data_IF_284318242206
#
_entry.id   IF_284318242206
#
_cell.length_a   1.000
_cell.length_b   1.000
_cell.length_c   1.000
_cell.angle_alpha   90.00
_cell.angle_beta   90.00
_cell.angle_gamma   90.00
#
_symmetry.space_group_name_H-M   'P 1'
#
loop_
_entity.id
_entity.type
_entity.pdbx_description
1 polymer ?
#
# COMPACT_ATOMS: atom_id res chain seq x y z
N UNK A 1 18.72 13.51 10.92
CA UNK A 1 17.75 14.84 11.55
C UNK A 1 17.14 15.26 10.68
N UNK A 2 17.63 16.44 10.02
CA UNK A 2 16.79 17.08 9.09
C UNK A 2 15.58 16.53 8.21
N UNK A 3 15.73 15.87 7.45
CA UNK A 3 14.98 14.68 7.03
C UNK A 3 14.42 14.19 7.33
N UNK A 4 14.55 13.56 8.75
CA UNK A 4 14.00 12.67 9.67
C UNK A 4 12.85 13.65 10.15
N UNK A 5 13.52 14.54 10.72
CA UNK A 5 11.89 15.83 11.30
C UNK A 5 11.19 15.78 10.39
N UNK A 6 11.57 16.53 9.58
CA UNK A 6 9.75 16.77 8.26
C UNK A 6 9.42 15.45 7.93
N UNK A 7 9.82 14.51 8.04
CA UNK A 7 9.39 13.34 7.57
C UNK A 7 8.32 12.42 8.68
N UNK A 8 8.97 13.19 9.99
CA UNK A 8 8.15 12.97 11.09
C UNK A 8 6.78 14.04 11.11
N UNK A 9 6.95 15.29 10.94
CA UNK A 9 6.22 16.47 10.65
C UNK A 9 5.17 15.68 9.26
N UNK A 10 5.46 15.33 8.46
CA UNK A 10 4.54 14.75 7.59
C UNK A 10 3.75 13.57 7.77
N UNK A 11 4.43 12.61 8.55
CA UNK A 11 3.07 11.85 9.75
C UNK A 11 2.17 11.87 10.65
N UNK A 12 2.89 13.34 11.07
CA UNK A 12 1.60 14.01 12.17
C UNK A 12 0.43 14.92 11.83
N UNK A 13 1.14 15.33 10.02
CA UNK A 13 -0.24 15.94 9.31
C UNK A 13 -1.25 15.31 8.86
N UNK A 14 -0.59 13.68 8.55
CA UNK A 14 -0.87 12.78 7.64
C UNK A 14 -2.10 12.43 8.61
N UNK A 15 -1.51 12.11 9.96
CA UNK A 15 -2.33 11.51 10.70
C UNK A 15 -4.03 12.62 11.29
N UNK A 16 -3.58 13.68 11.44
CA UNK A 16 -4.32 14.91 11.14
C UNK A 16 -5.44 15.35 10.41
N UNK A 17 -4.71 14.87 8.54
CA UNK A 17 -5.84 15.01 7.61
C UNK A 17 -6.97 13.82 7.44
N UNK A 18 -6.52 12.49 8.01
CA UNK A 18 -6.74 11.27 8.26
C UNK A 18 -8.05 11.26 9.31
N UNK A 19 -8.13 12.08 10.40
CA UNK A 19 -8.64 12.14 11.64
C UNK A 19 -10.26 12.77 10.42
N UNK A 20 -11.14 11.75 11.13
CA UNK A 20 -12.69 11.92 10.26
C UNK A 20 -13.80 12.70 11.32
N UNK A 21 -13.07 13.15 12.56
CA UNK A 21 -13.70 13.92 13.37
C UNK A 21 -13.34 15.44 13.47
N UNK A 22 -12.51 15.34 12.52
CA UNK A 22 -11.90 17.04 12.63
C UNK A 22 -12.67 17.61 11.28
N UNK A 23 -12.39 19.47 10.96
CA UNK A 23 -13.73 19.69 9.74
C UNK A 23 -12.97 19.68 8.62
N UNK A 24 -13.64 19.41 7.48
CA UNK A 24 -12.75 18.72 5.93
C UNK A 24 -11.54 20.11 5.75
N UNK A 25 -12.05 21.48 6.22
CA UNK A 25 -10.66 22.31 5.46
C UNK A 25 -9.64 22.29 6.38
N UNK A 26 -9.69 22.03 8.23
CA UNK A 26 -8.54 21.37 8.60
C UNK A 26 -7.60 20.71 7.96
N UNK A 27 -8.45 19.17 7.66
CA UNK A 27 -7.99 18.05 7.00
C UNK A 27 -7.53 18.49 6.01
N UNK A 28 -8.09 19.38 5.63
CA UNK A 28 -7.40 19.31 3.81
C UNK A 28 -6.00 20.47 4.03
N UNK A 29 -6.42 21.21 4.96
CA UNK A 29 -5.02 22.18 5.26
C UNK A 29 -3.59 20.95 5.63
N UNK A 30 -3.66 20.44 6.63
CA UNK A 30 -3.05 19.52 6.87
C UNK A 30 -2.78 18.52 6.31
N UNK A 31 -3.21 18.10 5.32
CA UNK A 31 -2.88 17.08 3.85
C UNK A 31 -1.90 18.08 2.76
N UNK A 32 -2.27 19.44 2.57
CA UNK A 32 -1.49 20.41 2.28
C UNK A 32 -0.11 20.48 2.65
N UNK A 33 0.18 20.79 4.44
CA UNK A 33 0.88 20.84 4.98
C UNK A 33 1.88 18.78 4.68
N UNK A 34 1.11 17.75 4.87
CA UNK A 34 1.67 16.75 5.04
C UNK A 34 2.65 16.58 3.78
N UNK A 35 2.08 16.83 2.31
CA UNK A 35 2.62 16.62 0.85
C UNK A 35 4.01 17.68 1.17
N UNK A 36 3.46 18.98 1.41
CA UNK A 36 4.68 19.64 1.77
C UNK A 36 6.13 19.50 2.40
N UNK A 37 5.98 18.39 3.79
CA UNK A 37 7.03 18.35 4.25
C UNK A 37 7.35 16.66 4.24
N UNK A 38 6.60 15.95 3.05
CA UNK A 38 6.99 14.63 2.49
C UNK A 38 7.91 15.25 1.49
N UNK A 39 7.72 16.12 0.84
CA UNK A 39 9.14 17.37 -0.29
C UNK A 39 9.76 17.08 0.17
N UNK A 40 10.15 18.42 1.44
CA UNK A 40 11.01 18.72 2.36
C UNK A 40 12.03 17.77 2.24
N UNK A 41 11.51 16.47 2.89
CA UNK A 41 12.39 15.01 3.53
C UNK A 41 12.65 14.62 2.79
N UNK A 42 12.16 14.44 1.42
CA UNK A 42 12.58 13.52 0.37
C UNK A 42 13.54 14.77 -0.66
N UNK A 43 13.68 15.57 -0.71
CA UNK A 43 14.89 16.43 -0.87
C UNK A 43 16.44 16.22 -0.06
N UNK A 44 15.84 17.07 1.39
CA UNK A 44 16.80 16.95 1.89
C UNK A 44 17.86 15.03 2.02
N UNK A 45 16.63 13.74 2.28
CA UNK A 45 16.59 12.73 1.90
C UNK A 45 18.20 12.37 0.83
N UNK A 46 17.46 13.03 -0.29
CA UNK A 46 18.52 13.09 -1.75
C UNK A 46 20.00 13.57 -2.00
N UNK A 47 19.77 14.95 -1.12
CA UNK A 47 20.94 16.15 -1.17
C UNK A 47 21.59 15.22 0.14
N UNK A 48 21.50 14.65 1.07
CA UNK A 48 22.49 13.37 1.81
C UNK A 48 22.65 12.64 1.20
N UNK A 49 22.36 11.98 0.39
CA UNK A 49 22.18 10.54 -0.22
C UNK A 49 21.85 9.74 0.79
N UNK A 50 21.01 10.12 1.61
CA UNK A 50 20.69 8.31 2.49
C UNK A 50 19.15 7.94 2.00
N UNK A 51 19.48 7.39 1.00
CA UNK A 51 18.70 6.35 -0.02
C UNK A 51 17.62 5.24 0.71
N UNK A 52 18.16 4.95 1.44
CA UNK A 52 16.88 4.54 2.66
C UNK A 52 15.67 5.39 3.48
N UNK A 53 16.30 6.35 3.92
CA UNK A 53 15.37 7.50 4.08
C UNK A 53 14.53 8.02 3.12
N UNK A 54 15.57 8.39 1.65
CA UNK A 54 14.68 8.51 0.74
C UNK A 54 13.51 7.59 0.19
N UNK A 55 14.02 6.12 0.06
CA UNK A 55 12.46 5.67 -0.70
C UNK A 55 11.47 4.91 0.48
N UNK A 56 12.02 4.97 1.84
CA UNK A 56 10.53 5.38 3.04
C UNK A 56 10.24 6.69 2.89
N UNK A 57 10.42 7.93 2.27
CA UNK A 57 9.75 8.81 2.17
C UNK A 57 9.27 9.19 1.26
N UNK A 58 9.73 8.41 -0.25
CA UNK A 58 8.74 8.19 -1.39
C UNK A 58 7.54 7.39 -1.27
N UNK A 59 7.59 6.24 -0.38
CA UNK A 59 6.83 5.44 -0.04
C UNK A 59 5.66 5.71 0.65
N UNK A 60 5.53 6.66 1.30
CA UNK A 60 5.15 7.18 2.41
C UNK A 60 4.15 8.68 1.63
N UNK A 61 5.07 9.05 1.00
CA UNK A 61 4.55 10.19 0.09
C UNK A 61 3.25 10.08 -0.92
N UNK A 62 3.42 8.53 -1.78
CA UNK A 62 2.71 8.07 -2.71
C UNK A 62 1.39 7.76 -1.91
N UNK A 63 1.82 6.67 -0.62
CA UNK A 63 0.57 6.56 0.22
C UNK A 63 -0.44 7.01 0.65
N UNK A 64 0.03 8.39 1.20
CA UNK A 64 -0.62 9.46 1.15
C UNK A 64 -1.43 10.33 0.36
N UNK A 65 -0.54 10.38 -0.61
CA UNK A 65 -1.74 11.19 -1.88
C UNK A 65 -2.87 10.13 -2.51
N UNK A 66 -2.19 9.04 -2.33
CA UNK A 66 -3.79 7.76 -2.50
C UNK A 66 -5.01 8.10 -1.51
N UNK A 67 -4.26 8.42 0.13
CA UNK A 67 -5.45 8.31 1.25
C UNK A 67 -5.90 9.38 0.75
N UNK A 68 -5.22 10.94 0.73
CA UNK A 68 -5.65 12.00 0.88
C UNK A 68 -6.87 12.01 -0.48
N UNK A 69 -6.40 11.45 -1.81
CA UNK A 69 -7.51 11.57 -2.80
C UNK A 69 -8.69 10.96 -2.63
N UNK A 70 -8.68 9.74 -2.11
CA UNK A 70 -9.79 8.66 -1.51
C UNK A 70 -10.98 9.52 -0.31
N UNK A 71 -10.14 10.67 0.20
CA UNK A 71 -10.77 10.79 1.28
C UNK A 71 -11.41 12.09 0.46
N UNK A 72 -11.35 13.25 -0.46
CA UNK A 72 -11.57 13.90 -1.29
C UNK A 72 -11.00 14.80 -0.93
N UNK A 73 -9.44 14.84 -0.12
CA UNK A 73 -9.31 16.07 0.52
C UNK A 73 -8.42 16.57 -0.83
N UNK A 74 -8.26 18.08 -0.75
CA UNK A 74 -7.62 19.20 -1.51
C UNK A 74 -5.78 18.88 -1.43
N UNK A 75 -4.95 18.41 -2.38
CA UNK A 75 -3.95 18.12 -2.68
C UNK A 75 -3.67 19.03 -3.64
N UNK A 76 -2.28 19.20 -3.61
CA UNK A 76 -1.28 19.65 -4.77
C UNK A 76 -1.50 18.67 -5.99
N UNK A 77 -2.05 19.13 -7.36
CA UNK A 77 -1.71 18.24 -8.18
C UNK A 77 -0.48 18.18 -8.74
N UNK A 78 0.52 19.00 -8.30
CA UNK A 78 2.16 19.03 -8.77
C UNK A 78 2.78 17.49 -8.74
N UNK A 79 2.06 16.88 -7.56
CA UNK A 79 2.52 15.70 -6.87
C UNK A 79 2.59 14.50 -7.59
N UNK A 80 1.70 14.46 -8.96
CA UNK A 80 1.08 13.47 -9.70
C UNK A 80 0.76 12.05 -9.70
N UNK A 81 0.99 11.39 -9.73
CA UNK A 81 0.08 9.71 -9.72
C UNK A 81 0.75 9.56 -8.92
N UNK A 82 0.18 8.97 -7.43
CA UNK A 82 0.59 8.55 -6.49
C UNK A 82 1.45 6.76 -6.37
N UNK A 83 1.29 6.23 -7.88
CA UNK A 83 1.69 4.75 -7.91
C UNK A 83 3.22 5.18 -8.36
N UNK A 84 3.96 6.13 -8.72
CA UNK A 84 4.96 6.84 -9.36
C UNK A 84 5.93 7.03 -8.51
N UNK A 85 5.52 7.54 -6.45
CA UNK A 85 6.18 7.68 -5.71
C UNK A 85 6.51 5.79 -5.18
N UNK A 86 5.40 5.19 -5.56
CA UNK A 86 5.84 3.73 -4.97
C UNK A 86 6.68 3.28 -5.62
N UNK A 87 6.72 3.73 -7.52
CA UNK A 87 7.95 2.86 -8.18
C UNK A 87 9.34 3.77 -8.06
N UNK A 88 9.52 5.13 -7.86
CA UNK A 88 10.61 5.67 -7.07
C UNK A 88 11.04 4.93 -5.75
N UNK A 89 10.27 5.07 -4.41
CA UNK A 89 10.97 3.78 -3.55
C UNK A 89 11.54 2.45 -3.73
N UNK A 90 10.72 1.52 -4.86
CA UNK A 90 11.29 0.41 -5.18
C UNK A 90 12.27 0.57 -6.47
N UNK A 91 12.23 1.58 -7.05
CA UNK A 91 13.57 1.65 -7.58
C UNK A 91 15.00 2.14 -6.77
N UNK A 92 14.61 2.85 -5.90
CA UNK A 92 15.42 3.22 -5.02
C UNK A 92 16.28 2.04 -4.20
N UNK A 93 15.23 1.16 -3.68
CA UNK A 93 15.54 -0.20 -2.91
C UNK A 93 16.42 -0.91 -3.87
N UNK A 94 15.70 -1.12 -4.78
CA UNK A 94 16.63 -2.07 -5.94
C UNK A 94 18.01 -1.53 -6.20
N UNK A 95 17.82 -0.25 -6.61
CA UNK A 95 19.71 0.14 -7.14
C UNK A 95 20.58 0.64 -5.86
N UNK A 96 20.34 0.80 -4.88
CA UNK A 96 21.09 1.08 -3.83
C UNK A 96 21.30 -0.47 -2.19
N UNK A 97 20.33 -1.02 -3.03
CA UNK A 97 20.20 -2.25 -1.82
C UNK A 97 19.39 -2.07 -0.55
N UNK A 98 18.43 -0.83 -0.71
CA UNK A 98 17.96 -0.39 0.46
C UNK A 98 16.48 -1.02 0.78
N UNK A 99 16.07 -1.27 1.84
CA UNK A 99 14.71 -1.86 2.05
C UNK A 99 13.80 -1.07 1.79
N UNK A 100 13.28 -1.54 0.90
CA UNK A 100 11.81 -1.63 0.74
C UNK A 100 11.07 -2.41 1.73
N UNK A 101 10.57 -1.75 2.37
CA UNK A 101 9.58 -2.83 3.76
C UNK A 101 8.23 -3.37 3.21
N UNK A 102 7.92 -4.21 3.58
CA UNK A 102 6.41 -5.12 2.82
C UNK A 102 5.58 -4.42 2.41
N UNK A 103 5.29 -2.89 3.68
CA UNK A 103 4.46 -1.63 2.90
C UNK A 103 4.40 -1.12 1.75
N UNK A 104 5.32 -1.14 1.02
CA UNK A 104 5.69 -0.28 -0.06
C UNK A 104 4.94 -1.73 -1.21
N UNK A 105 4.89 -2.90 -1.37
CA UNK A 105 4.35 -3.88 -1.93
C UNK A 105 2.87 -4.00 -1.33
N UNK A 106 2.40 -3.70 -0.61
CA UNK A 106 1.10 -3.86 0.10
C UNK A 106 0.21 -2.57 -0.28
N UNK A 107 1.30 -1.83 -0.32
CA UNK A 107 0.31 -0.09 -0.90
C UNK A 107 0.37 -0.14 -2.43
N UNK A 108 1.11 -0.57 -3.39
CA UNK A 108 1.25 -0.82 -4.46
C UNK A 108 0.40 -2.01 -5.21
N UNK A 109 -0.43 -3.05 -4.39
CA UNK A 109 -1.27 -4.14 -4.36
C UNK A 109 -2.29 -3.29 -4.25
N UNK A 110 -2.35 -3.00 -3.10
CA UNK A 110 -3.86 -1.99 -3.24
C UNK A 110 -4.07 -0.75 -3.71
N UNK A 111 -3.36 0.13 -4.35
CA UNK A 111 -3.36 0.91 -5.40
C UNK A 111 -3.62 0.13 -6.67
N UNK A 112 -3.02 -0.63 -7.14
CA UNK A 112 -2.99 -0.94 -8.54
C UNK A 112 -4.77 -1.71 -8.75
N UNK A 113 -5.15 -2.02 -7.53
CA UNK A 113 -6.69 -2.40 -8.08
C UNK A 113 -7.71 -1.36 -7.60
N UNK A 114 -7.34 -0.25 -6.97
CA UNK A 114 -7.99 1.24 -6.33
C UNK A 114 -8.35 0.63 -5.28
N UNK A 115 -8.27 -0.07 -4.23
CA UNK A 115 -9.05 -0.76 -2.83
C UNK A 115 -9.92 -1.59 -3.10
N UNK A 116 -10.43 -2.21 -4.28
CA UNK A 116 -11.24 -3.13 -4.54
C UNK A 116 -12.71 -2.28 -4.31
N UNK A 117 -13.95 -3.24 -4.52
CA UNK A 117 -15.45 -3.05 -4.56
C UNK A 117 -15.31 -2.95 -3.07
N UNK A 118 -16.70 -1.83 -3.06
CA UNK A 118 -16.96 -1.42 -1.79
C UNK A 118 -17.81 -2.14 -0.80
N UNK A 119 -18.99 -3.14 -1.98
CA UNK A 119 -19.93 -4.02 -1.99
C UNK A 119 -19.56 -4.97 -0.91
N UNK A 120 -20.33 -5.16 -0.15
CA UNK A 120 -20.20 -6.40 0.66
C UNK A 120 -20.64 -7.88 0.03
N UNK A 121 -19.42 -8.62 0.12
CA UNK A 121 -19.42 -9.58 -0.56
C UNK A 121 -20.00 -9.76 -1.94
N UNK A 122 -19.83 -9.25 -3.12
CA UNK A 122 -19.73 -9.10 -4.41
C UNK A 122 -19.73 -10.34 -4.82
N UNK A 123 -20.76 -10.62 -5.81
CA UNK A 123 -20.55 -12.18 -6.65
C UNK A 123 -19.57 -12.47 -7.36
N UNK A 124 -18.73 -13.58 -7.51
CA UNK A 124 -17.12 -13.84 -8.17
C UNK A 124 -17.37 -13.33 -9.66
N UNK A 125 -18.22 -12.94 -10.67
CA UNK A 125 -18.34 -12.28 -11.48
C UNK A 125 -18.04 -10.79 -11.59
N UNK A 126 -18.60 -10.43 -10.35
CA UNK A 126 -18.28 -8.73 -10.21
C UNK A 126 -17.16 -8.42 -9.73
N UNK A 127 -16.47 -9.66 -8.93
CA UNK A 127 -15.38 -9.28 -8.27
C UNK A 127 -14.30 -9.40 -9.38
N UNK A 128 -14.15 -10.59 -10.06
CA UNK A 128 -13.14 -11.08 -11.45
C UNK A 128 -13.66 -9.86 -12.52
N UNK A 129 -14.17 -8.84 -12.82
CA UNK A 129 -14.40 -7.69 -13.69
C UNK A 129 -14.21 -6.46 -12.81
N UNK A 130 -13.19 -6.26 -11.66
CA UNK A 130 -13.01 -5.35 -11.49
C UNK A 130 -11.76 -4.94 -11.85
N UNK A 131 -11.75 -3.29 -12.16
CA UNK A 131 -10.47 -3.30 -12.74
C UNK A 131 -9.32 -2.79 -11.88
N UNK A 132 -8.19 -3.77 -12.79
CA UNK A 132 -6.79 -3.78 -11.72
C UNK A 132 -5.77 -3.40 -12.91
N UNK A 133 -5.07 -2.49 -12.80
CA UNK A 133 -4.09 -2.23 -13.56
C UNK A 133 -2.81 -2.80 -13.56
N UNK A 134 -2.56 -3.05 -15.17
CA UNK A 134 -1.92 -4.22 -15.61
C UNK A 134 -0.12 -3.86 -14.83
N UNK A 135 0.06 -4.87 -14.25
CA UNK A 135 1.86 -4.75 -14.32
C UNK A 135 2.42 -4.08 -15.51
N UNK A 136 2.28 -4.36 -16.25
CA UNK A 136 2.83 -3.84 -17.64
C UNK A 136 2.50 -2.37 -17.51
N UNK A 137 1.22 -1.82 -17.68
CA UNK A 137 0.93 -0.15 -17.02
C UNK A 137 1.50 0.27 -16.05
N UNK A 138 1.49 -0.37 -15.23
CA UNK A 138 2.33 0.04 -14.09
C UNK A 138 4.03 0.55 -14.27
N UNK A 139 4.80 -0.74 -15.14
CA UNK A 139 5.78 -0.09 -15.88
C UNK A 139 6.39 0.92 -16.54
N UNK A 140 5.05 0.92 -17.33
CA UNK A 140 4.84 2.41 -18.58
C UNK A 140 4.39 3.65 -17.22
N UNK A 141 3.92 2.98 -16.71
CA UNK A 141 3.47 4.88 -15.20
C UNK A 141 4.80 4.98 -14.65
N UNK A 142 5.81 4.42 -14.72
CA UNK A 142 7.12 4.86 -13.90
C UNK A 142 7.95 5.16 -14.45
N UNK A 143 8.16 4.93 -15.99
CA UNK A 143 9.22 5.03 -16.69
C UNK A 143 9.44 6.24 -16.21
N UNK A 144 10.62 6.78 -16.68
CA UNK A 144 11.56 5.79 -17.08
C UNK A 144 12.41 4.95 -16.12
N UNK A 145 12.09 4.83 -14.60
CA UNK A 145 12.70 4.34 -13.75
C UNK A 145 11.97 2.37 -14.03
N UNK A 146 13.00 1.82 -13.95
CA UNK A 146 12.96 0.25 -14.57
C UNK A 146 13.15 -0.43 -13.34
N UNK A 147 12.52 -1.67 -12.63
CA UNK A 147 12.56 -2.21 -11.71
C UNK A 147 13.13 -3.37 -11.73
N UNK A 148 14.13 -3.98 -11.27
CA UNK A 148 15.05 -5.23 -11.42
C UNK A 148 13.79 -6.81 -11.17
N UNK A 149 13.46 -6.17 -10.21
CA UNK A 149 12.02 -7.21 -10.16
C UNK A 149 11.25 -7.87 -11.13
N UNK A 150 10.91 -8.73 -11.81
CA UNK A 150 9.94 -9.53 -12.66
C UNK A 150 8.79 -9.71 -12.02
N UNK A 151 7.68 -9.30 -12.59
CA UNK A 151 6.49 -10.24 -12.28
C UNK A 151 5.55 -10.36 -13.49
N UNK A 152 5.05 -11.37 -13.52
CA UNK A 152 3.94 -11.73 -14.34
C UNK A 152 2.48 -10.94 -14.23
N UNK A 153 2.13 -11.41 -13.01
CA UNK A 153 0.79 -10.83 -12.87
C UNK A 153 0.89 -10.00 -11.44
N UNK A 154 0.11 -9.68 -10.58
CA UNK A 154 -0.50 -9.07 -9.25
C UNK A 154 -0.16 -10.44 -8.08
N UNK A 155 -0.72 -11.34 -8.66
CA UNK A 155 -1.13 -12.62 -7.88
C UNK A 155 0.41 -13.29 -7.57
N UNK A 156 1.07 -13.38 -8.72
CA UNK A 156 2.61 -13.71 -8.36
C UNK A 156 3.10 -13.34 -7.34
N UNK A 157 3.17 -11.73 -7.74
CA UNK A 157 4.03 -10.77 -6.71
C UNK A 157 3.23 -11.12 -5.28
N UNK A 158 1.98 -10.80 -4.85
CA UNK A 158 1.71 -11.26 -3.64
C UNK A 158 1.93 -13.15 -3.01
N UNK A 159 1.79 -14.13 -3.74
CA UNK A 159 2.08 -15.37 -3.65
C UNK A 159 3.56 -15.45 -3.12
N UNK A 160 4.39 -14.58 -4.39
CA UNK A 160 5.95 -14.36 -3.42
C UNK A 160 6.48 -14.13 -2.11
N UNK A 161 5.34 -12.81 -1.87
CA UNK A 161 5.86 -12.43 -0.97
C UNK A 161 5.15 -12.87 0.42
N UNK A 162 3.89 -14.02 0.07
CA UNK A 162 3.54 -14.83 0.86
C UNK A 162 4.80 -16.18 1.32
N UNK A 163 5.68 -16.67 0.20
CA UNK A 163 6.26 -17.68 0.18
C UNK A 163 7.41 -16.61 1.01
N UNK A 164 8.02 -16.07 0.81
CA UNK A 164 8.84 -15.15 1.49
C UNK A 164 8.87 -15.23 3.14
N UNK A 165 7.48 -14.66 3.56
CA UNK A 165 7.20 -14.57 5.20
C UNK A 165 7.29 -15.91 5.57
N UNK A 166 6.56 -17.05 4.92
CA UNK A 166 6.33 -18.79 5.15
C UNK A 166 7.67 -19.53 5.07
N UNK A 167 8.43 -19.09 4.34
CA UNK A 167 9.79 -19.61 4.86
C UNK A 167 10.90 -18.91 5.30
N UNK A 168 10.26 -18.03 6.13
CA UNK A 168 11.26 -17.36 7.66
C UNK A 168 12.78 -16.26 6.30
N UNK A 169 12.43 -16.39 5.06
CA UNK A 169 13.53 -15.71 4.70
C UNK A 169 13.36 -13.64 5.04
N UNK A 170 11.84 -13.75 5.38
CA UNK A 170 11.66 -11.93 6.03
C UNK A 170 10.98 -12.39 7.64
N UNK A 171 11.60 -11.48 8.35
CA UNK A 171 11.08 -11.25 9.44
C UNK A 171 10.13 -10.02 9.56
N UNK A 172 8.36 -10.42 9.49
CA UNK A 172 7.46 -9.61 9.41
C UNK A 172 6.71 -9.39 11.20
N UNK A 173 6.28 -8.02 11.29
CA UNK A 173 5.19 -8.35 12.34
C UNK A 173 3.77 -8.55 12.05
N UNK A 174 2.93 -8.60 13.08
CA UNK A 174 1.79 -9.33 13.22
C UNK A 174 1.07 -8.74 12.03
N UNK A 175 0.74 -7.30 12.12
CA UNK A 175 0.46 -6.76 11.53
C UNK A 175 0.14 -6.62 9.67
N UNK A 176 1.59 -6.74 9.71
CA UNK A 176 2.35 -6.78 8.19
C UNK A 176 2.16 -8.43 7.32
N UNK A 177 2.00 -9.11 8.84
CA UNK A 177 1.51 -10.54 7.95
C UNK A 177 0.33 -10.61 7.39
N UNK A 178 -0.65 -10.16 8.15
CA UNK A 178 -2.28 -10.06 8.04
C UNK A 178 -2.76 -9.45 7.32
N UNK A 179 -1.67 -8.13 6.38
CA UNK A 179 -2.01 -8.00 5.48
C UNK A 179 -1.22 -8.67 3.79
N UNK A 180 -0.55 -9.12 4.20
CA UNK A 180 0.37 -9.80 2.95
C UNK A 180 -0.84 -11.12 2.67
N UNK A 181 -1.97 -11.74 3.81
CA UNK A 181 -2.36 -13.14 3.75
C UNK A 181 -3.53 -12.18 2.86
N UNK A 182 -3.88 -11.06 3.34
CA UNK A 182 -4.96 -10.02 2.39
C UNK A 182 -4.98 -9.82 1.22
N UNK A 183 -3.75 -9.61 1.48
CA UNK A 183 -3.50 -9.33 -0.55
C UNK A 183 -3.61 -10.86 -1.37
N UNK A 184 -3.16 -11.64 -0.99
CA UNK A 184 -2.59 -13.33 -1.47
C UNK A 184 -4.19 -13.28 -1.35
N UNK A 185 -5.32 -13.37 -0.67
CA UNK A 185 -6.81 -13.56 -0.73
C UNK A 185 -7.00 -12.92 -1.82
N UNK A 186 -7.01 -11.51 -1.90
CA UNK A 186 -7.55 -10.79 -2.85
C UNK A 186 -7.53 -11.03 -4.15
N UNK A 187 -6.03 -11.22 -4.95
CA UNK A 187 -5.63 -11.43 -5.80
C UNK A 187 -6.09 -13.13 -6.23
N UNK A 188 -5.98 -14.08 -5.41
CA UNK A 188 -6.40 -15.17 -6.02
C UNK A 188 -7.74 -15.47 -6.34
N UNK A 189 -8.49 -14.80 -5.15
CA UNK A 189 -9.58 -14.80 -5.66
C UNK A 189 -10.46 -14.16 -6.98
N UNK A 190 -9.34 -12.84 -7.20
CA UNK A 190 -10.09 -11.76 -8.63
C UNK A 190 -9.09 -12.84 -10.10
N UNK A 191 -7.81 -13.51 -9.73
CA UNK A 191 -7.34 -14.79 -10.55
C UNK A 191 -8.34 -16.00 -10.87
N UNK A 192 -9.30 -15.85 -10.11
CA UNK A 192 -10.54 -17.17 -10.34
C UNK A 192 -9.83 -18.47 -9.24
N UNK A 193 -9.31 -18.18 -8.34
CA UNK A 193 -9.11 -19.26 -7.46
C UNK A 193 -9.48 -19.40 -6.19
N UNK A 194 -10.78 -19.49 -6.18
CA UNK A 194 -11.60 -19.99 -4.50
C UNK A 194 -11.17 -20.56 -3.55
N UNK A 195 -10.43 -21.65 -4.17
CA UNK A 195 -9.59 -21.94 -2.82
C UNK A 195 -8.37 -21.91 -1.92
N UNK A 196 -7.90 -21.17 -3.06
CA UNK A 196 -6.45 -20.27 -2.19
C UNK A 196 -6.52 -18.86 -1.70
N UNK A 197 -7.75 -18.53 -2.40
CA UNK A 197 -8.12 -17.29 -1.15
C UNK A 197 -8.71 -17.32 0.07
N UNK A 198 -9.76 -18.53 -0.17
CA UNK A 198 -10.41 -19.01 1.08
C UNK A 198 -9.15 -19.83 2.54
N UNK A 199 -8.49 -20.10 1.70
CA UNK A 199 -6.72 -20.57 2.75
C UNK A 199 -6.62 -19.89 3.20
N UNK A 200 -6.11 -18.03 2.13
CA UNK A 200 -4.99 -16.86 2.68
C UNK A 200 -6.68 -16.40 3.61
N UNK A 201 -7.52 -16.55 3.49
CA UNK A 201 -8.44 -16.13 4.13
C UNK A 201 -8.74 -16.34 5.84
N UNK A 202 -8.56 -18.01 5.72
CA UNK A 202 -8.76 -18.88 6.98
C UNK A 202 -7.23 -18.83 7.85
N UNK A 203 -6.14 -18.33 7.30
CA UNK A 203 -4.61 -18.17 7.57
C UNK A 203 -4.62 -16.98 8.50
N UNK A 204 -5.38 -15.73 7.82
CA UNK A 204 -5.36 -14.46 8.08
C UNK A 204 -6.89 -14.25 9.52
N UNK A 205 -7.68 -15.31 9.12
CA UNK A 205 -8.33 -15.13 10.51
C UNK A 205 -7.89 -15.63 12.10
N UNK A 206 -7.52 -16.63 11.75
CA UNK A 206 -6.34 -17.26 12.69
C UNK A 206 -5.62 -16.15 13.51
N UNK A 207 -5.42 -15.36 12.46
CA UNK A 207 -4.07 -14.08 13.12
C UNK A 207 -4.59 -12.71 13.95
N UNK A 208 -5.86 -13.17 13.75
CA UNK A 208 -6.44 -11.50 14.24
C UNK A 208 -6.79 -11.50 15.45
N UNK A 209 -6.26 -12.46 16.17
CA UNK A 209 -6.44 -12.29 18.20
C UNK A 209 -4.36 -12.32 17.97
N UNK A 210 -3.98 -11.65 17.11
CA UNK A 210 -2.44 -10.96 17.61
C UNK A 210 -2.25 -9.29 17.34
N UNK A 211 -3.75 -9.06 17.04
CA UNK A 211 -4.09 -8.05 16.37
C UNK A 211 -4.70 -6.78 17.31
N UNK A 212 -4.52 -5.77 17.07
CA UNK A 212 -5.11 -4.12 17.90
C UNK A 212 -6.24 -4.51 17.94
N UNK A 213 -7.53 -3.93 18.74
CA UNK A 213 -8.93 -4.01 18.19
C UNK A 213 -9.24 -3.16 17.45
N UNK A 214 -8.45 -2.37 16.81
CA UNK A 214 -8.89 -1.29 15.23
C UNK A 214 -8.35 -1.93 14.30
N UNK A 215 -7.32 -2.70 14.45
CA UNK A 215 -6.55 -3.70 13.25
C UNK A 215 -7.92 -4.53 12.78
N UNK A 216 -7.98 -5.68 14.38
CA UNK A 216 -9.34 -6.70 13.73
C UNK A 216 -10.42 -6.17 13.59
N UNK A 217 -10.59 -4.54 13.70
CA UNK A 217 -11.86 -4.55 12.72
C UNK A 217 -11.71 -3.96 11.38
N UNK A 218 -10.40 -3.33 10.98
CA UNK A 218 -10.20 -3.13 9.77
C UNK A 218 -10.01 -4.41 8.63
N UNK A 219 -9.43 -5.95 9.24
CA UNK A 219 -9.19 -6.86 8.71
C UNK A 219 -10.89 -6.91 8.50
N UNK A 220 -11.84 -7.65 9.08
CA UNK A 220 -13.07 -8.02 9.26
C UNK A 220 -13.74 -7.34 8.37
N UNK A 221 -13.78 -5.93 8.06
CA UNK A 221 -14.18 -4.94 7.29
C UNK A 221 -13.67 -5.18 5.72
N UNK A 222 -12.14 -5.58 5.56
CA UNK A 222 -11.37 -5.99 4.60
C UNK A 222 -12.03 -7.45 4.10
N UNK A 223 -12.41 -8.02 4.86
CA UNK A 223 -12.76 -9.60 4.63
C UNK A 223 -14.51 -9.44 4.02
N UNK A 224 -14.98 -9.04 4.33
CA UNK A 224 -16.16 -8.49 3.96
C UNK A 224 -17.02 -8.26 2.47
N UNK A 225 -14.86 -7.62 2.00
CA UNK A 225 -15.22 -7.25 0.67
C UNK A 225 -14.49 -7.95 -0.36
N UNK A 226 -13.97 -9.48 0.21
CA UNK A 226 -14.04 -10.42 -0.74
C UNK A 226 -15.31 -11.21 -1.33
N UNK A 227 -15.34 -11.92 -2.50
CA UNK A 227 -16.74 -11.99 -3.13
C UNK A 227 -17.06 -13.61 -2.40
N UNK A 228 -18.54 -13.65 -2.61
CA UNK A 228 -19.38 -14.67 -1.92
C UNK A 228 -17.76 -16.33 -2.29
N UNK A 229 -18.09 -16.91 -1.10
CA UNK A 229 -17.48 -18.65 -1.11
C UNK A 229 -16.42 -18.44 -1.09
N UNK A 230 -15.59 -17.18 -0.49
CA UNK A 230 -14.46 -17.57 -0.21
C UNK A 230 -14.17 -16.72 1.50
N UNK A 231 -15.08 -16.65 1.68
CA UNK A 231 -15.44 -15.79 3.17
C UNK A 231 -16.36 -16.65 4.00
#
# INVERSE_FOLDING_TARGET
MRSEHANLQALIHRAIALDESAAHADRSAAARHAVQQYRAALALANEAELFDAAASTASNLGWSLWLFQRCGLDVPGEDGEPLRWIGLAAWLGDRHGVGGGFWNTIYLLRMARRNGPDAPHPTPEVFRRWPVLSPEAFRALIAPMTLHAQWSSWRELAASMQADVDAGRVQIDALQRANVLLEAAWYEAHDGDPTRAAEAVERLRRRLRELTPADRLFFRDALRRLPQGVV
#
